data_IF_306632300399
#
_entry.id   IF_306632300399
#
_cell.length_a   1.000
_cell.length_b   1.000
_cell.length_c   1.000
_cell.angle_alpha   90.00
_cell.angle_beta   90.00
_cell.angle_gamma   90.00
#
_symmetry.space_group_name_H-M   'P 1'
#
loop_
_entity.id
_entity.type
_entity.pdbx_description
1 polymer ?
#
# COMPACT_ATOMS: atom_id res chain seq x y z
N UNK A 1 7.91 -6.71 -19.42
CA UNK A 1 6.81 -6.94 -18.66
C UNK A 1 7.03 -6.07 -17.33
N UNK A 2 6.01 -5.25 -16.99
CA UNK A 2 6.04 -4.45 -15.68
C UNK A 2 6.06 -4.71 -14.54
N UNK A 3 7.16 -4.52 -13.27
CA UNK A 3 6.88 -5.39 -12.32
C UNK A 3 7.42 -4.22 -11.05
N UNK A 4 6.57 -4.09 -9.57
CA UNK A 4 7.06 -3.00 -9.01
C UNK A 4 7.30 -4.55 -7.45
N UNK A 5 7.89 -3.63 -6.33
CA UNK A 5 8.31 -4.61 -5.16
C UNK A 5 7.49 -3.82 -4.17
N UNK A 6 7.17 -3.92 -3.33
CA UNK A 6 7.12 -3.64 -1.76
C UNK A 6 7.92 -4.10 -0.37
N UNK A 7 8.52 -3.25 0.09
CA UNK A 7 9.38 -3.49 1.08
C UNK A 7 8.73 -2.86 2.18
N UNK A 8 9.18 -3.18 3.31
CA UNK A 8 8.96 -2.76 5.03
C UNK A 8 9.60 -2.60 5.14
N UNK A 9 9.81 -1.10 6.24
CA UNK A 9 10.55 -0.63 7.33
C UNK A 9 11.29 -2.15 7.91
N UNK A 10 12.59 -2.20 8.62
CA UNK A 10 12.49 -3.02 9.40
C UNK A 10 12.15 -2.71 10.86
N UNK A 11 11.97 -3.39 11.46
CA UNK A 11 11.44 -3.43 13.10
C UNK A 11 12.60 -2.52 13.88
N UNK A 12 13.63 -2.57 13.73
CA UNK A 12 14.89 -1.81 14.15
C UNK A 12 15.60 -1.09 13.10
N UNK A 13 16.47 0.23 13.33
CA UNK A 13 17.31 1.18 12.58
C UNK A 13 18.74 0.43 11.86
N UNK A 14 18.87 -0.07 12.93
CA UNK A 14 20.08 -1.47 12.10
C UNK A 14 20.05 -2.03 10.97
N UNK A 15 18.39 -2.22 10.60
CA UNK A 15 18.14 -3.39 9.92
C UNK A 15 18.20 -2.51 8.30
N UNK A 16 17.90 -1.19 8.43
CA UNK A 16 17.66 -0.68 7.00
C UNK A 16 19.10 -0.65 6.23
N UNK A 17 20.12 -1.27 5.96
CA UNK A 17 21.28 -1.51 5.41
C UNK A 17 20.93 -3.13 5.10
N UNK A 18 20.32 -3.91 5.63
CA UNK A 18 20.23 -4.91 5.04
C UNK A 18 18.77 -4.88 4.06
N UNK A 19 18.03 -3.89 3.85
CA UNK A 19 16.65 -3.87 3.61
C UNK A 19 17.14 -2.99 2.01
N UNK A 20 18.37 -2.08 2.45
CA UNK A 20 18.84 -1.60 1.07
C UNK A 20 19.70 -3.08 0.60
N UNK A 21 20.13 -3.53 1.08
CA UNK A 21 20.75 -5.02 0.20
C UNK A 21 19.63 -5.42 -0.87
N UNK A 22 18.58 -5.49 -0.39
CA UNK A 22 17.55 -6.35 -0.92
C UNK A 22 17.59 -5.83 -1.67
N UNK A 23 16.89 -4.51 -1.53
CA UNK A 23 16.24 -3.65 -2.80
C UNK A 23 17.50 -3.50 -4.12
N UNK A 24 18.57 -3.54 -3.48
CA UNK A 24 19.92 -3.79 -4.89
C UNK A 24 19.45 -5.46 -5.26
N UNK A 25 19.62 -6.44 -5.20
CA UNK A 25 19.23 -7.56 -5.56
C UNK A 25 17.53 -7.78 -6.74
N UNK A 26 16.69 -6.49 -6.04
CA UNK A 26 15.42 -6.52 -6.90
C UNK A 26 16.06 -5.51 -7.93
N UNK A 27 16.89 -4.32 -7.96
CA UNK A 27 16.98 -3.87 -8.85
C UNK A 27 17.45 -4.28 -10.38
N UNK A 28 17.85 -5.65 -10.21
CA UNK A 28 18.63 -6.50 -11.30
C UNK A 28 17.40 -7.27 -12.20
N UNK A 29 15.96 -7.07 -11.52
CA UNK A 29 14.56 -7.15 -12.31
C UNK A 29 14.47 -5.91 -12.82
N UNK A 30 15.00 -4.55 -12.98
CA UNK A 30 14.21 -3.55 -13.59
C UNK A 30 13.21 -3.20 -13.42
N UNK A 31 12.39 -3.29 -11.87
CA UNK A 31 11.18 -2.97 -11.56
C UNK A 31 10.90 -1.36 -12.11
N UNK A 32 9.52 -1.39 -12.51
CA UNK A 32 9.13 0.05 -12.44
C UNK A 32 9.54 1.29 -11.48
N UNK A 33 9.33 0.50 -9.94
CA UNK A 33 9.22 1.25 -9.17
C UNK A 33 9.23 0.51 -7.63
N UNK A 34 10.59 0.88 -6.60
CA UNK A 34 10.16 -0.06 -5.32
C UNK A 34 9.11 1.17 -4.58
N UNK A 35 8.31 0.67 -3.78
CA UNK A 35 6.99 1.37 -3.30
C UNK A 35 7.99 0.76 -1.32
N UNK A 36 7.70 1.61 -0.68
CA UNK A 36 8.34 1.64 0.75
C UNK A 36 6.99 1.81 1.83
N UNK A 37 6.50 0.34 2.71
CA UNK A 37 5.18 1.00 3.64
C UNK A 37 5.57 1.92 5.01
N UNK A 38 4.15 2.42 5.15
CA UNK A 38 4.33 3.04 5.84
C UNK A 38 3.60 2.73 7.63
N UNK A 39 4.34 2.79 8.80
CA UNK A 39 3.64 1.85 9.55
C UNK A 39 2.19 2.16 10.49
N UNK A 40 1.56 1.62 10.75
CA UNK A 40 0.28 1.66 11.45
C UNK A 40 0.19 2.99 12.58
N UNK A 41 -0.44 4.14 12.51
CA UNK A 41 -0.52 5.32 13.47
C UNK A 41 0.42 6.06 13.54
N UNK A 42 1.10 6.20 12.01
CA UNK A 42 2.36 6.83 12.57
C UNK A 42 3.92 6.07 12.92
N UNK A 43 3.51 4.87 13.55
CA UNK A 43 4.54 4.01 13.98
C UNK A 43 5.47 3.67 13.14
N UNK A 44 6.82 3.84 12.99
CA UNK A 44 7.82 3.52 12.16
C UNK A 44 8.18 4.65 10.76
N UNK A 45 7.38 5.96 11.19
CA UNK A 45 7.88 6.97 10.70
C UNK A 45 9.46 7.29 10.03
N UNK A 46 9.73 7.56 11.24
CA UNK A 46 11.70 7.60 11.08
C UNK A 46 12.12 6.28 10.40
N UNK A 47 11.70 5.16 10.40
CA UNK A 47 12.17 4.35 9.94
C UNK A 47 12.04 4.52 7.71
N UNK A 48 10.93 4.33 7.94
CA UNK A 48 9.79 4.87 6.56
C UNK A 48 10.85 6.00 6.06
N UNK A 49 11.16 6.86 6.36
CA UNK A 49 11.82 7.95 5.72
C UNK A 49 13.28 7.75 5.49
N UNK A 50 13.46 7.48 6.81
CA UNK A 50 15.63 6.94 6.43
C UNK A 50 15.53 6.08 5.28
N UNK A 51 14.82 4.76 5.12
CA UNK A 51 14.62 3.74 4.02
C UNK A 51 14.13 4.76 2.57
N UNK A 52 13.34 5.31 2.73
CA UNK A 52 12.68 5.91 1.57
C UNK A 52 14.21 7.44 0.76
N UNK A 53 14.63 7.62 2.37
CA UNK A 53 15.84 8.56 1.89
C UNK A 53 17.00 7.57 1.17
N UNK A 54 17.56 6.49 1.43
CA UNK A 54 17.91 5.81 1.03
C UNK A 54 17.46 5.32 -0.16
N UNK A 55 17.13 4.80 -0.33
CA UNK A 55 16.18 4.21 -1.88
C UNK A 55 15.94 5.38 -2.79
N UNK A 56 16.03 6.75 -2.54
CA UNK A 56 16.14 7.70 -3.03
C UNK A 56 17.28 7.81 -4.10
N UNK A 57 18.29 7.35 -3.76
CA UNK A 57 20.08 8.06 -4.12
C UNK A 57 19.98 6.96 -5.55
N UNK A 58 20.44 8.01 -6.53
CA UNK A 58 21.02 6.91 -7.74
C UNK A 58 21.66 5.79 -7.74
N UNK A 59 21.12 5.09 -8.47
CA UNK A 59 21.51 3.34 -9.02
C UNK A 59 20.02 2.46 -8.24
N UNK A 60 19.05 3.31 -7.69
CA UNK A 60 17.88 2.18 -7.09
C UNK A 60 16.93 2.94 -8.55
N UNK A 61 16.04 1.38 -8.70
CA UNK A 61 14.54 2.09 -9.46
C UNK A 61 13.91 3.25 -8.36
N UNK A 62 13.13 3.98 -8.96
CA UNK A 62 12.06 4.68 -8.77
C UNK A 62 11.94 4.75 -7.23
N UNK A 63 10.83 5.28 -6.25
CA UNK A 63 11.36 5.12 -5.29
C UNK A 63 9.50 5.72 -5.23
N UNK A 64 8.36 4.58 -4.90
CA UNK A 64 6.87 5.05 -4.08
C UNK A 64 7.23 4.89 -2.94
N UNK A 65 6.23 6.42 -1.73
CA UNK A 65 6.36 6.16 -0.61
C UNK A 65 5.12 6.36 -0.47
N UNK A 66 5.11 5.11 0.57
CA UNK A 66 3.28 5.16 1.27
C UNK A 66 2.87 6.46 1.93
N UNK A 67 2.64 7.00 2.61
CA UNK A 67 1.48 8.16 3.42
C UNK A 67 0.19 7.92 3.54
N UNK A 68 -0.19 7.87 5.35
CA UNK A 68 -0.99 7.69 5.68
C UNK A 68 -1.42 8.78 6.75
N UNK A 69 -2.97 9.10 6.71
CA UNK A 69 -3.25 9.87 7.89
C UNK A 69 -3.74 9.33 9.33
N UNK A 70 -3.06 7.98 9.48
CA UNK A 70 -3.85 7.86 10.61
C UNK A 70 -2.78 7.58 12.09
N UNK A 71 -3.27 8.53 12.64
CA UNK A 71 -2.55 8.80 14.18
C UNK A 71 -1.73 9.75 14.02
N UNK A 72 -2.25 11.10 12.76
CA UNK A 72 -0.89 12.44 12.58
C UNK A 72 -1.97 13.60 12.65
N UNK A 73 -1.76 14.30 12.59
CA UNK A 73 -2.18 15.62 12.20
C UNK A 73 -1.99 15.79 10.74
N UNK A 74 -2.58 17.25 10.35
CA UNK A 74 -2.30 17.50 8.87
C UNK A 74 -1.13 18.20 8.97
N UNK A 75 -0.31 19.07 9.70
CA UNK A 75 0.64 19.62 9.46
C UNK A 75 2.07 18.61 9.71
N UNK A 76 1.62 17.23 10.33
CA UNK A 76 2.87 16.30 10.84
C UNK A 76 2.77 15.53 9.12
N UNK A 77 1.41 15.15 8.26
CA UNK A 77 1.38 14.47 7.22
C UNK A 77 1.97 15.41 6.12
N UNK A 78 1.90 16.67 6.30
CA UNK A 78 2.45 17.79 5.04
C UNK A 78 3.92 18.16 5.14
N UNK A 79 4.42 18.36 6.55
CA UNK A 79 5.68 18.56 6.60
C UNK A 79 6.65 17.32 6.05
N UNK A 80 6.24 15.92 6.44
CA UNK A 80 6.85 14.78 5.75
C UNK A 80 6.85 14.75 4.57
N UNK A 81 5.77 15.22 3.68
CA UNK A 81 5.58 15.26 2.34
C UNK A 81 6.49 15.86 1.57
N UNK A 82 6.39 17.51 2.09
CA UNK A 82 7.23 18.32 1.93
C UNK A 82 8.67 17.98 2.16
N UNK A 83 9.50 17.67 3.08
CA UNK A 83 10.68 16.82 3.19
C UNK A 83 10.86 15.66 2.48
N UNK A 84 10.18 14.58 2.12
CA UNK A 84 10.51 13.86 0.89
C UNK A 84 10.30 14.54 -0.51
N UNK A 85 9.46 15.27 -0.50
CA UNK A 85 9.28 15.91 -1.96
C UNK A 85 10.65 16.88 -2.39
N UNK A 86 10.99 17.46 -1.46
CA UNK A 86 12.43 18.09 -1.39
C UNK A 86 13.69 17.18 -1.79
N UNK A 87 13.81 15.99 -1.07
CA UNK A 87 14.20 15.02 -1.59
C UNK A 87 14.03 14.12 -2.91
N UNK A 88 13.59 14.95 -3.69
CA UNK A 88 13.04 14.32 -5.04
C UNK A 88 12.23 13.44 -4.91
N UNK A 89 11.22 12.64 -3.89
CA UNK A 89 10.32 11.44 -4.16
C UNK A 89 9.04 12.91 -4.28
N UNK A 90 8.76 11.59 -5.67
CA UNK A 90 7.63 12.41 -6.77
C UNK A 90 6.12 11.52 -7.00
N UNK A 91 6.14 10.08 -6.63
CA UNK A 91 5.48 9.24 -6.61
C UNK A 91 5.24 8.83 -4.84
N UNK A 92 3.57 8.96 -4.90
CA UNK A 92 3.42 8.28 -3.24
C UNK A 92 2.16 7.05 -3.39
N UNK A 93 2.71 6.00 -2.31
CA UNK A 93 0.94 5.68 -2.60
C UNK A 93 -0.03 6.05 -1.07
N UNK A 94 -0.73 6.75 -1.32
CA UNK A 94 -1.46 7.27 -0.37
C UNK A 94 -2.50 6.89 0.41
N UNK A 95 -2.53 6.61 1.59
CA UNK A 95 -3.40 5.56 2.59
C UNK A 95 -3.96 6.30 3.25
N UNK A 96 -5.69 5.94 3.81
CA UNK A 96 -6.24 5.93 5.45
C UNK A 96 -4.81 5.55 6.01
N UNK A 97 -4.44 4.68 6.07
CA UNK A 97 -3.66 3.58 6.95
C UNK A 97 -4.43 2.94 8.21
N UNK A 98 -3.88 2.28 8.83
CA UNK A 98 -4.64 1.24 10.14
C UNK A 98 -4.27 2.21 11.18
N UNK A 99 -5.36 1.43 11.98
CA UNK A 99 -5.39 2.41 13.38
C UNK A 99 -3.99 1.14 14.09
N UNK A 100 -3.68 1.89 15.31
CA UNK A 100 -2.24 1.30 15.89
C UNK A 100 -3.37 -0.65 16.19
N UNK A 101 -4.63 0.37 17.16
CA UNK A 101 -6.20 -0.95 17.79
C UNK A 101 -6.90 -0.99 16.15
N UNK A 102 -6.53 -2.36 15.25
CA UNK A 102 -7.48 -2.57 14.36
C UNK A 102 -8.99 -3.08 14.76
N UNK A 103 -8.83 -3.42 16.01
CA UNK A 103 -10.18 -3.59 16.85
C UNK A 103 -11.16 -2.56 16.93
N UNK A 104 -10.82 -1.11 16.65
CA UNK A 104 -11.62 -0.18 16.75
C UNK A 104 -11.60 0.28 15.53
N UNK A 105 -12.95 0.64 15.12
CA UNK A 105 -12.77 1.89 13.66
C UNK A 105 -12.64 2.35 13.93
N UNK A 106 -11.90 2.65 12.25
CA UNK A 106 -10.87 4.09 12.13
C UNK A 106 -11.59 5.54 12.96
N UNK A 107 -10.69 6.19 13.49
CA UNK A 107 -10.96 7.34 14.01
C UNK A 107 -9.54 8.71 13.54
N UNK A 108 -10.00 9.60 12.56
CA UNK A 108 -8.94 10.50 12.24
C UNK A 108 -8.53 11.07 13.81
N UNK A 109 -7.20 11.48 13.38
CA UNK A 109 -6.60 12.95 14.45
C UNK A 109 -7.75 13.77 13.97
N UNK A 110 -7.51 14.68 15.68
CA UNK A 110 -8.59 15.71 15.63
C UNK A 110 -8.45 16.85 14.73
N UNK A 111 -6.75 16.88 14.46
CA UNK A 111 -6.10 18.04 13.05
C UNK A 111 -5.84 17.59 12.13
N UNK A 112 -6.65 16.10 12.24
CA UNK A 112 -6.04 15.42 10.83
C UNK A 112 -6.09 15.93 9.28
N UNK A 113 -5.87 15.36 8.43
CA UNK A 113 -6.62 14.93 7.10
C UNK A 113 -8.17 14.04 7.79
N UNK A 114 -9.32 14.68 6.77
CA UNK A 114 -10.61 14.12 6.94
C UNK A 114 -10.87 12.67 6.34
N UNK A 115 -10.06 12.32 4.95
CA UNK A 115 -9.75 10.93 4.58
C UNK A 115 -8.63 11.50 3.22
N UNK A 116 -8.58 9.94 2.86
CA UNK A 116 -7.51 9.83 2.02
C UNK A 116 -7.40 10.25 0.78
N UNK A 117 -9.11 10.70 0.61
CA UNK A 117 -9.29 12.04 -0.67
C UNK A 117 -8.59 12.63 -0.69
N UNK A 118 -8.38 13.96 0.34
CA UNK A 118 -8.34 14.71 0.50
C UNK A 118 -7.09 14.70 0.95
N UNK A 119 -6.09 13.83 1.05
CA UNK A 119 -4.57 13.65 1.02
C UNK A 119 -4.66 13.78 -0.72
N UNK A 120 -5.10 12.88 -1.42
CA UNK A 120 -4.48 13.07 -2.67
C UNK A 120 -4.66 13.69 -3.36
N UNK A 121 -6.22 14.72 -3.02
CA UNK A 121 -6.46 16.04 -3.56
C UNK A 121 -5.12 16.76 -3.69
N UNK A 122 -4.31 16.81 -2.11
CA UNK A 122 -3.25 17.63 -2.04
C UNK A 122 -2.16 17.42 -2.55
N UNK A 123 -2.01 16.39 -2.73
CA UNK A 123 -0.23 15.47 -3.50
C UNK A 123 -0.87 15.49 -4.98
N UNK A 124 -2.26 15.68 -5.78
CA UNK A 124 -1.92 16.25 -7.06
C UNK A 124 -1.65 17.67 -7.05
N UNK A 125 -2.27 18.13 -6.24
CA UNK A 125 -1.85 20.05 -6.17
C UNK A 125 -0.41 20.37 -6.10
N UNK A 126 0.47 19.59 -5.31
CA UNK A 126 1.48 19.79 -4.87
C UNK A 126 2.54 19.03 -5.37
N UNK A 127 2.22 18.82 -6.78
CA UNK A 127 3.27 18.60 -7.71
C UNK A 127 3.82 16.86 -7.35
N UNK A 128 3.23 15.83 -6.87
CA UNK A 128 3.29 14.60 -7.16
C UNK A 128 2.63 14.12 -8.56
N UNK A 129 3.75 13.69 -8.99
CA UNK A 129 3.95 13.08 -10.25
C UNK A 129 2.81 11.39 -10.73
N UNK A 130 3.18 10.87 -9.48
CA UNK A 130 2.29 9.43 -9.77
C UNK A 130 1.66 9.87 -8.18
N UNK A 131 -0.02 8.90 -8.22
CA UNK A 131 -0.63 9.11 -6.91
C UNK A 131 -1.46 7.33 -6.80
N UNK A 132 -0.75 6.69 -5.94
CA UNK A 132 -1.71 5.30 -6.00
C UNK A 132 -2.73 5.45 -5.34
N UNK A 133 -3.66 5.15 -5.20
CA UNK A 133 -4.62 4.53 -4.25
C UNK A 133 -4.81 2.72 -4.25
N UNK A 134 -4.98 2.23 -3.01
CA UNK A 134 -5.60 1.35 -2.38
C UNK A 134 -6.95 0.81 -3.10
N UNK A 135 -6.89 -0.51 -3.33
CA UNK A 135 -8.35 -1.05 -3.88
C UNK A 135 -8.32 -2.51 -3.29
N UNK A 136 -10.01 -2.91 -3.04
CA UNK A 136 -10.27 -3.99 -2.41
C UNK A 136 -10.74 -5.18 -3.37
N UNK A 137 -10.24 -5.71 -3.77
CA UNK A 137 -11.28 -6.54 -4.77
C UNK A 137 -12.29 -7.76 -4.29
N UNK A 138 -12.54 -7.97 -3.12
CA UNK A 138 -13.20 -8.40 -2.06
C UNK A 138 -13.49 -7.44 -1.48
N UNK A 139 -13.82 -6.19 -1.72
CA UNK A 139 -14.04 -5.35 -0.19
C UNK A 139 -13.77 -5.14 0.60
N UNK A 140 -13.14 -3.28 1.20
CA UNK A 140 -12.65 -3.29 1.92
C UNK A 140 -13.47 -3.86 3.31
N UNK A 141 -12.88 -4.04 4.78
CA UNK A 141 -13.98 -5.01 5.72
C UNK A 141 -14.80 -3.51 6.35
N UNK A 142 -14.60 -2.41 6.44
CA UNK A 142 -15.28 -1.36 6.50
C UNK A 142 -16.29 -0.62 5.90
N UNK A 143 -16.02 -1.47 4.44
CA UNK A 143 -17.27 -0.91 3.38
C UNK A 143 -18.21 -1.55 3.41
N UNK A 144 -19.47 -0.20 3.53
CA UNK A 144 -20.92 -0.91 3.69
C UNK A 144 -21.56 -1.63 2.69
N UNK A 145 -20.78 -1.79 1.33
CA UNK A 145 -21.49 -2.65 0.24
C UNK A 145 -20.50 -2.66 -0.58
N UNK A 146 -20.67 -3.30 -1.99
CA UNK A 146 -19.51 -3.82 -2.97
C UNK A 146 -19.62 -1.72 -3.81
N UNK A 147 -20.96 -1.47 -4.18
CA UNK A 147 -21.58 -0.20 -4.52
C UNK A 147 -20.67 1.07 -3.60
N UNK A 148 -20.81 1.10 -2.37
CA UNK A 148 -19.91 1.87 -1.91
C UNK A 148 -18.45 1.80 -2.41
N UNK A 149 -17.71 0.73 -2.02
CA UNK A 149 -16.13 0.79 -2.55
C UNK A 149 -16.57 1.09 -4.10
N UNK A 150 -17.09 1.15 -4.74
CA UNK A 150 -16.84 1.15 -6.70
C UNK A 150 -16.82 2.39 -6.60
N UNK A 151 -17.73 3.61 -5.85
CA UNK A 151 -18.01 4.94 -5.87
C UNK A 151 -16.99 5.40 -5.20
N UNK A 152 -15.98 5.07 -3.94
CA UNK A 152 -15.10 5.37 -2.93
C UNK A 152 -14.24 5.05 -4.06
N UNK A 153 -13.76 4.26 -5.28
CA UNK A 153 -12.67 4.45 -6.51
C UNK A 153 -12.67 4.96 -7.50
N UNK A 154 -13.95 5.84 -7.66
CA UNK A 154 -14.32 6.87 -8.63
C UNK A 154 -14.21 8.23 -7.93
N UNK A 155 -14.29 8.47 -6.68
CA UNK A 155 -14.16 9.56 -5.98
C UNK A 155 -12.50 9.48 -5.75
N UNK A 156 -11.20 8.40 -5.49
CA UNK A 156 -9.91 8.75 -5.74
C UNK A 156 -9.74 9.10 -7.16
N UNK A 157 -9.92 8.75 -8.19
CA UNK A 157 -10.25 8.84 -9.77
C UNK A 157 -9.71 10.69 -9.38
N UNK A 158 -11.23 10.72 -8.91
CA UNK A 158 -11.67 12.16 -9.18
C UNK A 158 -10.71 13.21 -8.41
N UNK A 159 -10.58 12.74 -7.09
CA UNK A 159 -9.07 13.07 -6.50
C UNK A 159 -7.50 13.25 -6.89
N UNK A 160 -7.47 12.85 -8.01
CA UNK A 160 -6.17 12.71 -8.94
C UNK A 160 -5.35 11.64 -8.58
N UNK A 161 -6.27 10.52 -8.14
CA UNK A 161 -5.23 9.24 -8.26
C UNK A 161 -4.66 8.99 -9.60
N UNK A 162 -3.50 8.99 -9.76
CA UNK A 162 -3.30 8.39 -11.16
C UNK A 162 -3.50 6.37 -11.62
N UNK A 163 -3.33 5.86 -10.76
CA UNK A 163 -3.41 4.29 -10.53
C UNK A 163 -4.07 3.67 -9.20
N UNK A 164 -4.28 2.50 -9.59
CA UNK A 164 -4.65 1.65 -7.79
C UNK A 164 -3.87 0.79 -7.97
N UNK A 165 -3.68 0.15 -6.72
CA UNK A 165 -3.09 -1.05 -6.37
C UNK A 165 -4.04 -1.75 -5.64
N UNK A 166 -4.18 -3.29 -6.25
CA UNK A 166 -5.18 -4.09 -5.11
C UNK A 166 -4.46 -4.03 -4.01
N UNK A 167 -5.51 -4.54 -2.68
CA UNK A 167 -4.78 -5.79 -1.75
C UNK A 167 -4.85 -7.14 -2.38
N UNK A 168 -4.12 -7.70 -2.43
CA UNK A 168 -3.65 -9.41 -2.65
C UNK A 168 -5.37 -10.01 -2.61
N UNK A 169 -4.96 -10.89 -3.68
CA UNK A 169 -6.02 -12.51 -3.31
C UNK A 169 -5.21 -13.38 -4.21
N UNK A 170 -6.12 -14.52 -3.86
CA UNK A 170 -5.44 -15.84 -4.20
C UNK A 170 -5.84 -16.02 -5.31
N UNK A 171 -7.42 -16.21 -5.79
CA UNK A 171 -8.40 -16.54 -7.11
C UNK A 171 -7.90 -15.19 -7.83
N UNK A 172 -7.31 -15.62 -9.08
CA UNK A 172 -7.63 -14.69 -10.10
C UNK A 172 -9.00 -14.41 -10.82
N UNK A 173 -9.76 -14.98 -10.54
CA UNK A 173 -11.28 -14.75 -10.97
C UNK A 173 -11.49 -13.55 -10.07
N UNK A 174 -11.32 -13.33 -8.73
CA UNK A 174 -11.57 -12.27 -8.05
C UNK A 174 -11.08 -11.34 -8.32
N UNK A 175 -9.75 -10.67 -9.21
CA UNK A 175 -9.54 -9.77 -9.45
C UNK A 175 -10.11 -9.49 -10.87
N UNK A 176 -10.31 -10.61 -11.62
CA UNK A 176 -10.78 -10.28 -13.23
C UNK A 176 -12.41 -9.43 -12.75
N UNK A 177 -13.04 -9.89 -12.04
CA UNK A 177 -14.30 -9.56 -11.61
C UNK A 177 -14.61 -8.16 -11.08
N UNK A 178 -13.58 -8.50 -10.32
CA UNK A 178 -13.35 -6.53 -9.68
C UNK A 178 -12.78 -5.70 -11.03
N UNK A 179 -12.03 -6.11 -11.89
CA UNK A 179 -11.74 -5.05 -12.83
C UNK A 179 -13.08 -4.92 -13.93
N UNK A 180 -13.48 -5.68 -14.10
CA UNK A 180 -14.77 -5.44 -14.63
C UNK A 180 -16.28 -4.55 -14.08
N UNK A 181 -15.96 -5.10 -13.33
CA UNK A 181 -16.34 -4.26 -12.08
C UNK A 181 -16.49 -2.71 -12.48
N UNK A 182 -15.26 -2.25 -11.66
CA UNK A 182 -14.45 -1.56 -11.55
C UNK A 182 -15.15 -0.18 -13.48
N UNK A 183 -14.40 -1.17 -14.11
CA UNK A 183 -14.83 -0.22 -15.72
C UNK A 183 -16.08 -0.29 -15.68
N UNK A 184 -17.26 -1.13 -15.40
CA UNK A 184 -18.50 -1.15 -16.21
C UNK A 184 -18.98 0.04 -15.24
N UNK A 185 -18.41 0.93 -13.79
CA UNK A 185 -18.99 1.94 -12.86
C UNK A 185 -17.76 3.10 -13.18
N UNK A 186 -16.98 2.98 -14.38
CA UNK A 186 -16.47 4.51 -15.39
C UNK A 186 -15.11 4.46 -14.26
N UNK A 187 -14.46 3.81 -13.72
CA UNK A 187 -12.94 3.62 -13.26
C UNK A 187 -12.30 3.20 -14.48
N UNK A 188 -11.72 4.33 -14.86
CA UNK A 188 -10.57 4.17 -15.85
C UNK A 188 -9.10 4.35 -15.46
N UNK A 189 -8.84 4.26 -14.24
CA UNK A 189 -7.29 4.26 -13.75
C UNK A 189 -7.06 2.73 -14.12
N UNK A 190 -5.44 2.45 -14.00
CA UNK A 190 -4.80 1.39 -14.30
C UNK A 190 -5.44 0.50 -13.05
N UNK A 191 -5.66 -0.19 -13.20
CA UNK A 191 -5.47 -1.25 -11.32
C UNK A 191 -4.41 -2.40 -11.54
N UNK A 192 -3.55 -2.25 -10.80
CA UNK A 192 -2.38 -3.13 -10.75
C UNK A 192 -2.60 -4.36 -9.86
N UNK A 193 -2.58 -5.46 -9.54
CA UNK A 193 -2.76 -6.11 -8.78
C UNK A 193 -2.09 -6.62 -8.06
N UNK A 194 -1.97 -6.16 -6.83
CA UNK A 194 -0.77 -6.76 -5.84
C UNK A 194 -0.86 -8.75 -5.77
N UNK A 195 0.19 -9.31 -5.12
CA UNK A 195 0.40 -10.47 -5.39
C UNK A 195 0.95 -10.46 -3.84
N UNK A 196 1.00 -11.56 -3.44
CA UNK A 196 1.70 -12.18 -1.69
C UNK A 196 2.37 -13.33 -2.03
N UNK A 197 3.55 -13.25 -2.29
CA UNK A 197 4.60 -14.76 -2.01
C UNK A 197 3.86 -15.38 -0.52
N UNK A 198 3.20 -16.52 -0.63
CA UNK A 198 3.61 -16.88 0.75
C UNK A 198 4.45 -17.32 1.04
N UNK A 199 5.36 -17.06 1.85
CA UNK A 199 6.44 -17.29 2.78
C UNK A 199 6.05 -18.28 4.45
N UNK A 200 5.29 -17.54 4.98
CA UNK A 200 4.38 -18.03 6.01
C UNK A 200 2.88 -18.01 6.54
N UNK A 201 2.50 -19.19 6.26
CA UNK A 201 1.43 -19.07 5.85
C UNK A 201 0.33 -18.77 7.13
N UNK A 202 1.03 -19.38 8.36
CA UNK A 202 0.35 -18.52 9.48
C UNK A 202 0.36 -16.96 9.68
N UNK A 203 1.10 -16.22 9.03
CA UNK A 203 1.47 -14.72 9.07
C UNK A 203 0.52 -14.53 7.69
N UNK A 204 0.16 -15.40 6.43
CA UNK A 204 -0.36 -15.22 5.89
C UNK A 204 -2.03 -15.03 6.21
N UNK A 205 -2.45 -15.91 6.98
CA UNK A 205 -4.10 -16.22 7.39
C UNK A 205 -4.02 -15.14 8.33
N UNK A 206 -3.24 -14.69 9.03
CA UNK A 206 -3.62 -13.41 10.08
C UNK A 206 -3.71 -11.72 9.25
N UNK A 207 -2.91 -12.05 8.05
CA UNK A 207 -2.85 -10.76 7.73
C UNK A 207 -4.32 -10.59 6.76
N UNK A 208 -4.88 -12.02 6.19
CA UNK A 208 -6.10 -12.04 5.41
C UNK A 208 -7.00 -12.03 6.09
N UNK A 209 -7.35 -12.45 7.02
CA UNK A 209 -7.83 -12.15 7.95
C UNK A 209 -8.27 -10.56 8.46
N UNK A 210 -7.14 -9.62 8.68
CA UNK A 210 -7.43 -8.53 8.82
C UNK A 210 -8.26 -7.72 7.37
N UNK A 211 -7.52 -7.97 6.60
CA UNK A 211 -7.13 -7.19 5.26
C UNK A 211 -9.10 -7.78 4.41
N UNK A 212 -9.37 -8.81 4.90
CA UNK A 212 -10.61 -9.38 4.17
C UNK A 212 -10.45 -9.94 2.79
N UNK A 213 -9.20 -10.87 2.89
CA UNK A 213 -8.54 -11.77 1.63
C UNK A 213 -9.42 -13.48 2.05
N UNK A 214 -9.97 -13.69 1.40
CA UNK A 214 -10.37 -14.66 1.37
C UNK A 214 -9.05 -16.17 1.12
N UNK A 215 -8.87 -17.22 1.69
CA UNK A 215 -7.95 -18.01 1.53
C UNK A 215 -8.94 -19.41 1.27
N UNK A 216 -8.54 -19.65 -0.39
CA UNK A 216 -8.90 -20.82 -1.08
C UNK A 216 -8.45 -22.27 -0.20
N UNK A 217 -9.81 -23.18 -0.29
CA UNK A 217 -9.52 -24.34 0.35
C UNK A 217 -8.21 -25.02 -0.05
N UNK A 218 -7.93 -24.73 -1.34
CA UNK A 218 -6.44 -25.47 -2.10
C UNK A 218 -5.21 -24.96 -1.56
N UNK A 219 -5.30 -23.79 -1.20
CA UNK A 219 -3.75 -23.13 -0.54
C UNK A 219 -4.06 -23.51 0.72
N UNK A 220 -5.17 -23.39 1.99
CA UNK A 220 -4.92 -24.08 2.91
C UNK A 220 -4.81 -25.78 2.79
N UNK A 221 -4.73 -26.50 1.47
CA UNK A 221 -4.06 -27.61 1.55
C UNK A 221 -2.72 -28.11 1.16
N UNK A 222 -2.49 -27.17 0.17
CA UNK A 222 -1.01 -26.89 -0.10
C UNK A 222 -0.16 -26.65 0.97
N UNK A 223 -0.29 -25.88 1.79
CA UNK A 223 0.19 -26.05 3.54
C UNK A 223 0.05 -26.68 4.26
N UNK A 224 -0.83 -27.60 4.44
CA UNK A 224 -1.17 -28.62 5.18
C UNK A 224 0.48 -29.26 5.16
N UNK A 225 0.56 -29.73 6.85
CA UNK A 225 1.95 -30.25 7.62
C UNK A 225 3.01 -29.28 7.22
N UNK A 226 2.92 -28.74 6.75
CA UNK A 226 3.77 -27.63 6.61
C UNK A 226 4.85 -26.91 7.41
N UNK A 227 3.62 -26.93 8.57
CA UNK A 227 4.29 -25.86 9.60
C UNK A 227 5.20 -25.57 10.30
N UNK A 228 5.98 -26.92 10.47
CA UNK A 228 7.62 -26.76 10.98
C UNK A 228 8.63 -27.45 9.93
N UNK A 229 8.32 -27.22 8.67
CA UNK A 229 9.43 -27.10 7.27
C UNK A 229 9.21 -25.62 6.82
N UNK A 230 10.25 -24.46 6.94
CA UNK A 230 10.33 -23.30 6.12
C UNK A 230 11.29 -22.94 4.99
N UNK A 231 11.08 -24.43 4.16
CA UNK A 231 11.58 -24.89 2.87
C UNK A 231 10.54 -25.48 1.85
#
# INVERSE_FOLDING_TARGET
MNISFELFPPATSNGIGKVVEIARQLADFQPDMISVTYGAGGSGRERSSRLVAELNKPGFPAITAHITLSGQSKQDVLQQMDEWQEHGVKRFVALRGDMPDMARPFKPHGDGFSSSLDLMAHLASHGAEEIYGGAYPEGHPESPSQSAELDHLKAKQDAGATALITQYFFEVDCFLRFRDRAESHGITLLIIPGILPVANFEKAKGFSKRCGASIPQFVHDRFAGLHNNPH
#
